data_IF_238004174056
#
_entry.id   IF_238004174056
#
_cell.length_a   1.000
_cell.length_b   1.000
_cell.length_c   1.000
_cell.angle_alpha   90.00
_cell.angle_beta   90.00
_cell.angle_gamma   90.00
#
_symmetry.space_group_name_H-M   'P 1'
#
loop_
_entity.id
_entity.type
_entity.pdbx_description
1 polymer ?
#
# COMPACT_ATOMS: atom_id res chain seq x y z
N UNK A 1 35.25 -39.68 -10.71
CA UNK A 1 33.37 -39.21 -10.57
C UNK A 1 34.01 -37.89 -10.29
N UNK A 2 33.63 -36.66 -10.66
CA UNK A 2 33.63 -35.50 -10.23
C UNK A 2 32.64 -35.34 -8.86
N UNK A 3 32.90 -34.96 -7.72
CA UNK A 3 31.79 -35.08 -6.88
C UNK A 3 31.49 -32.93 -7.10
N UNK A 4 30.21 -32.81 -7.62
CA UNK A 4 30.09 -31.56 -7.81
C UNK A 4 29.33 -30.98 -6.48
N UNK A 5 30.44 -30.52 -5.81
CA UNK A 5 30.35 -29.84 -4.90
C UNK A 5 29.76 -28.12 -5.12
N UNK A 6 28.85 -27.50 -4.47
CA UNK A 6 28.74 -26.46 -4.28
C UNK A 6 28.53 -25.76 -2.99
N UNK A 7 29.00 -24.50 -3.12
CA UNK A 7 28.70 -23.22 -1.75
C UNK A 7 27.60 -23.13 -1.69
N UNK A 8 27.25 -22.66 0.24
CA UNK A 8 25.58 -22.02 0.07
C UNK A 8 25.04 -20.95 -1.01
N UNK A 9 26.24 -20.36 -1.58
CA UNK A 9 26.01 -18.87 -2.40
C UNK A 9 25.76 -19.94 -3.99
N UNK A 10 26.31 -20.82 -4.30
CA UNK A 10 26.07 -21.14 -5.87
C UNK A 10 24.57 -21.77 -5.50
N UNK A 11 24.42 -22.74 -4.77
CA UNK A 11 23.19 -23.49 -4.32
C UNK A 11 21.97 -22.64 -4.47
N UNK A 12 22.03 -21.05 -3.50
CA UNK A 12 21.24 -20.22 -4.04
C UNK A 12 20.68 -19.47 -4.64
N UNK A 13 21.85 -19.40 -5.64
CA UNK A 13 21.65 -19.06 -6.88
C UNK A 13 21.45 -19.62 -8.09
N UNK A 14 21.51 -21.03 -7.75
CA UNK A 14 20.69 -22.24 -8.84
C UNK A 14 19.65 -22.03 -8.17
N UNK A 15 19.17 -22.32 -7.13
CA UNK A 15 17.80 -22.50 -6.46
C UNK A 15 16.91 -21.09 -6.49
N UNK A 16 17.13 -20.08 -7.31
CA UNK A 16 16.47 -18.65 -6.57
C UNK A 16 16.29 -18.29 -5.66
N UNK A 17 17.32 -18.77 -4.52
CA UNK A 17 16.56 -18.33 -2.93
C UNK A 17 17.97 -17.88 -2.29
N UNK A 18 17.55 -16.42 -1.62
CA UNK A 18 18.52 -15.68 -0.54
C UNK A 18 19.11 -16.59 0.23
N UNK A 19 20.61 -16.43 -0.13
CA UNK A 19 21.58 -17.14 0.64
C UNK A 19 21.20 -17.41 2.36
N UNK A 20 20.59 -16.65 2.69
CA UNK A 20 20.50 -16.77 4.09
C UNK A 20 19.25 -17.70 4.44
N UNK A 21 18.14 -18.07 3.03
CA UNK A 21 17.76 -19.15 2.98
C UNK A 21 17.67 -20.78 3.19
N UNK A 22 19.22 -20.86 2.14
CA UNK A 22 19.88 -21.78 2.00
C UNK A 22 20.59 -22.23 3.24
N UNK A 23 21.18 -20.91 4.03
CA UNK A 23 21.88 -20.77 5.26
C UNK A 23 21.24 -22.09 6.34
N UNK A 24 19.83 -21.37 6.62
CA UNK A 24 18.94 -21.69 7.57
C UNK A 24 18.81 -23.05 7.48
N UNK A 25 18.55 -23.91 6.55
CA UNK A 25 18.18 -24.95 5.95
C UNK A 25 19.39 -25.77 6.05
N UNK A 26 21.12 -25.53 6.30
CA UNK A 26 21.90 -25.83 6.29
C UNK A 26 22.44 -25.85 7.58
N UNK A 27 21.65 -25.32 8.73
CA UNK A 27 21.74 -25.46 9.49
C UNK A 27 21.09 -27.20 10.61
N UNK A 28 20.22 -27.44 10.03
CA UNK A 28 19.84 -28.22 10.39
C UNK A 28 21.15 -29.78 9.71
N UNK A 29 21.77 -30.15 8.95
CA UNK A 29 22.18 -30.95 8.46
C UNK A 29 23.47 -31.28 9.75
N UNK A 30 23.95 -32.44 9.73
CA UNK A 30 25.22 -32.84 10.51
C UNK A 30 26.21 -31.81 10.88
N UNK A 31 26.97 -31.50 11.72
CA UNK A 31 27.59 -30.52 11.94
C UNK A 31 29.16 -31.28 11.88
N UNK A 32 29.19 -32.86 11.80
CA UNK A 32 30.57 -33.53 11.49
C UNK A 32 30.71 -33.33 10.44
N UNK A 33 32.43 -33.09 10.42
CA UNK A 33 33.32 -33.18 8.89
C UNK A 33 32.67 -32.31 8.17
N UNK A 34 32.41 -30.94 8.03
CA UNK A 34 31.82 -30.18 7.41
C UNK A 34 32.85 -30.14 5.74
N UNK A 35 32.40 -30.13 4.53
CA UNK A 35 33.98 -30.15 3.50
C UNK A 35 34.15 -28.25 3.63
N UNK A 36 34.94 -27.54 3.17
CA UNK A 36 35.99 -26.96 3.23
C UNK A 36 36.56 -26.75 1.65
N UNK A 37 36.12 -25.75 1.26
CA UNK A 37 36.88 -25.51 0.22
C UNK A 37 38.53 -24.32 0.57
N UNK A 38 39.34 -24.39 -0.40
CA UNK A 38 40.43 -23.62 -0.38
C UNK A 38 39.94 -22.45 0.44
N UNK A 39 39.06 -21.67 0.20
CA UNK A 39 39.08 -20.38 0.81
C UNK A 39 38.09 -20.46 2.35
N UNK A 40 37.65 -21.25 2.74
CA UNK A 40 37.20 -21.90 3.75
C UNK A 40 35.93 -21.69 3.87
N UNK A 41 35.18 -21.27 2.77
CA UNK A 41 33.93 -21.60 2.75
C UNK A 41 33.17 -22.79 2.81
N UNK A 42 32.40 -23.33 3.48
CA UNK A 42 31.49 -24.53 3.49
C UNK A 42 31.04 -25.13 1.96
N UNK A 43 31.08 -26.00 1.66
CA UNK A 43 30.73 -26.78 0.60
C UNK A 43 29.86 -27.87 0.77
N UNK A 44 28.74 -28.26 0.14
CA UNK A 44 27.54 -29.00 -0.16
C UNK A 44 27.78 -30.24 -0.74
N UNK A 45 27.74 -31.29 0.02
CA UNK A 45 27.51 -32.45 -1.31
C UNK A 45 26.00 -32.52 -1.94
N UNK A 46 25.97 -33.87 -2.97
CA UNK A 46 24.72 -34.04 -3.32
C UNK A 46 23.91 -34.23 -2.81
N UNK A 47 23.78 -35.28 -1.54
CA UNK A 47 22.97 -35.68 -0.73
C UNK A 47 22.75 -34.37 0.00
N UNK A 48 23.65 -33.70 0.43
CA UNK A 48 23.28 -32.21 1.40
C UNK A 48 22.18 -31.47 0.44
N UNK A 49 22.59 -31.08 -0.59
CA UNK A 49 22.08 -29.95 -1.90
C UNK A 49 20.76 -30.97 -1.46
N UNK A 50 20.54 -31.79 -2.09
CA UNK A 50 19.23 -32.95 -2.35
C UNK A 50 18.27 -32.61 -1.05
N UNK A 51 18.69 -32.72 0.27
CA UNK A 51 17.85 -32.85 1.67
C UNK A 51 17.23 -31.55 1.30
N UNK A 52 18.73 -30.15 1.07
CA UNK A 52 18.06 -28.99 1.04
C UNK A 52 17.24 -28.38 0.12
N UNK A 53 17.17 -29.13 -0.86
CA UNK A 53 16.23 -29.02 -2.27
C UNK A 53 15.01 -29.18 -1.69
N UNK A 54 14.70 -30.69 -1.34
CA UNK A 54 13.30 -31.54 -0.88
C UNK A 54 12.68 -30.65 0.21
N UNK A 55 13.63 -29.66 1.25
CA UNK A 55 13.05 -29.08 2.11
C UNK A 55 12.37 -27.86 2.06
N UNK A 56 12.72 -27.38 0.96
CA UNK A 56 12.27 -25.87 0.37
C UNK A 56 10.83 -26.53 -0.78
N UNK A 57 11.46 -27.76 -1.15
CA UNK A 57 10.02 -27.90 -2.15
C UNK A 57 9.21 -28.33 -1.97
N UNK A 58 9.06 -29.20 -0.29
CA UNK A 58 7.71 -30.26 0.40
C UNK A 58 6.91 -28.80 0.85
N UNK A 59 6.90 -27.42 1.25
CA UNK A 59 6.21 -26.32 1.42
C UNK A 59 5.29 -26.13 -0.16
N UNK A 60 6.02 -25.92 -1.36
CA UNK A 60 5.69 -25.82 -2.37
C UNK A 60 4.34 -26.65 -2.73
N UNK A 61 2.87 -26.45 -3.12
CA UNK A 61 2.36 -27.48 -3.80
C UNK A 61 2.86 -27.77 -4.87
N UNK A 62 3.30 -28.87 -5.01
CA UNK A 62 4.00 -29.64 -6.56
C UNK A 62 2.66 -29.96 -7.27
N UNK A 63 2.21 -29.28 -8.49
CA UNK A 63 1.77 -29.57 -9.85
C UNK A 63 2.26 -30.32 -10.34
N UNK A 64 3.01 -30.33 -10.09
CA UNK A 64 4.32 -31.12 -11.26
C UNK A 64 5.11 -32.39 -11.05
N UNK A 65 4.43 -33.75 -10.68
CA UNK A 65 4.64 -35.15 -10.60
C UNK A 65 4.41 -36.04 -11.08
N UNK A 66 3.93 -36.14 -12.86
CA UNK A 66 2.66 -37.78 -12.78
C UNK A 66 4.53 -38.65 -12.78
N UNK A 67 4.37 -39.72 -11.76
CA UNK A 67 4.84 -40.88 -11.87
C UNK A 67 3.47 -41.72 -11.13
N UNK A 68 3.49 -42.74 -11.67
CA UNK A 68 3.15 -44.35 -11.56
C UNK A 68 3.12 -44.78 -9.81
N UNK A 69 1.72 -45.33 -10.13
CA UNK A 69 1.17 -46.37 -9.21
C UNK A 69 2.05 -47.21 -8.11
N UNK A 70 1.35 -47.42 -6.64
CA UNK A 70 1.50 -49.07 -6.32
C UNK A 70 -0.19 -48.84 -5.42
N UNK A 71 -1.25 -49.27 -5.16
CA UNK A 71 -2.09 -49.21 -4.27
C UNK A 71 -1.85 -50.45 -3.74
N UNK A 72 -1.12 -49.63 -2.18
CA UNK A 72 -0.91 -50.62 -0.80
C UNK A 72 -1.97 -50.07 -0.39
N UNK A 73 -3.39 -50.83 0.08
CA UNK A 73 -4.61 -50.27 1.35
C UNK A 73 -3.93 -50.30 2.30
N UNK A 74 -4.73 -48.89 2.75
CA UNK A 74 -5.03 -48.19 3.73
C UNK A 74 -6.20 -46.86 3.95
N UNK A 75 -7.08 -46.97 3.81
CA UNK A 75 -8.29 -46.18 4.05
C UNK A 75 -9.02 -45.22 5.21
N UNK A 76 -8.09 -45.08 6.15
CA UNK A 76 -8.46 -43.59 6.58
C UNK A 76 -7.94 -42.41 6.27
N UNK A 77 -7.12 -42.66 5.15
CA UNK A 77 -6.62 -40.98 4.41
C UNK A 77 -7.80 -40.48 3.55
N UNK A 78 -8.01 -40.72 2.96
CA UNK A 78 -9.36 -40.00 1.65
C UNK A 78 -10.20 -39.08 2.82
N UNK A 79 -10.46 -39.65 4.05
CA UNK A 79 -11.98 -38.86 4.62
C UNK A 79 -11.22 -37.74 5.15
N UNK A 80 -10.16 -38.07 5.54
CA UNK A 80 -9.19 -36.71 6.17
C UNK A 80 -9.07 -35.64 4.80
N UNK A 81 -8.32 -35.71 3.95
CA UNK A 81 -8.05 -35.43 3.03
C UNK A 81 -9.35 -34.45 2.04
N UNK A 82 -10.51 -34.97 2.28
CA UNK A 82 -11.96 -34.54 1.79
C UNK A 82 -12.29 -33.79 2.91
N UNK A 83 -12.25 -33.98 4.32
CA UNK A 83 -12.80 -32.90 4.91
C UNK A 83 -11.47 -31.97 5.08
N UNK A 84 -10.02 -31.67 4.97
CA UNK A 84 -8.83 -30.59 4.44
C UNK A 84 -9.67 -30.12 3.70
N UNK A 85 -9.92 -30.51 2.08
CA UNK A 85 -10.31 -30.14 0.97
C UNK A 85 -11.96 -29.10 1.22
N UNK A 86 -12.59 -29.70 2.23
CA UNK A 86 -13.84 -28.85 2.37
C UNK A 86 -13.64 -27.92 3.20
N UNK A 87 -12.59 -27.86 3.85
CA UNK A 87 -12.34 -26.49 5.25
C UNK A 87 -11.54 -25.85 4.07
N UNK A 88 -10.78 -26.36 3.48
CA UNK A 88 -10.46 -25.22 2.18
C UNK A 88 -11.02 -24.38 1.66
N UNK A 89 -11.91 -25.11 1.11
CA UNK A 89 -13.00 -24.67 0.26
C UNK A 89 -13.66 -23.36 1.08
N UNK A 90 -14.67 -23.80 2.19
CA UNK A 90 -14.90 -22.69 2.72
C UNK A 90 -13.66 -21.41 3.14
N UNK A 91 -12.37 -21.30 3.62
CA UNK A 91 -11.74 -20.58 3.73
C UNK A 91 -11.28 -19.66 2.42
N UNK A 92 -11.65 -20.49 1.52
CA UNK A 92 -11.29 -19.53 -0.24
C UNK A 92 -12.94 -18.90 -0.42
N UNK A 93 -14.02 -19.23 0.24
CA UNK A 93 -15.09 -18.79 -0.06
C UNK A 93 -15.24 -17.10 0.97
N UNK A 94 -14.65 -17.62 1.69
CA UNK A 94 -15.08 -16.06 3.02
C UNK A 94 -13.71 -15.25 2.90
N UNK A 95 -12.49 -15.98 2.11
CA UNK A 95 -11.72 -14.82 1.40
C UNK A 95 -11.92 -14.12 0.24
N UNK A 96 -12.59 -14.80 -0.75
CA UNK A 96 -13.39 -14.13 -1.80
C UNK A 96 -14.21 -13.24 -1.24
N UNK A 97 -15.45 -13.50 -0.49
CA UNK A 97 -15.93 -12.83 0.36
C UNK A 97 -15.57 -11.25 0.58
N UNK A 98 -14.46 -11.32 1.69
CA UNK A 98 -13.71 -10.14 1.68
C UNK A 98 -13.15 -9.52 0.78
N UNK A 99 -12.91 -10.59 -0.12
CA UNK A 99 -11.82 -9.29 -1.02
C UNK A 99 -13.07 -8.70 -2.41
N UNK A 100 -14.28 -9.14 -2.36
CA UNK A 100 -15.41 -8.54 -2.83
C UNK A 100 -15.86 -7.50 -2.19
N UNK A 101 -15.57 -7.16 -0.86
CA UNK A 101 -16.40 -5.96 0.28
C UNK A 101 -14.87 -4.62 0.21
N UNK A 102 -14.15 -5.81 0.14
CA UNK A 102 -12.86 -4.62 -0.14
C UNK A 102 -12.59 -4.37 -1.19
N UNK A 103 -13.24 -4.45 -2.54
CA UNK A 103 -13.23 -4.38 -3.79
C UNK A 103 -14.62 -2.77 -3.82
N UNK A 104 -15.26 -3.39 -3.31
CA UNK A 104 -16.75 -2.40 -3.28
C UNK A 104 -16.35 -1.31 -2.61
N UNK A 105 -15.54 -1.30 -1.22
CA UNK A 105 -15.67 -0.12 -0.59
C UNK A 105 -14.42 0.67 -1.18
N UNK A 106 -13.32 0.02 -1.76
CA UNK A 106 -12.68 0.88 -2.53
C UNK A 106 -13.39 1.50 -3.98
N UNK A 107 -13.89 1.10 -4.54
CA UNK A 107 -15.00 1.68 -5.56
C UNK A 107 -15.43 2.59 -5.25
N UNK A 108 -16.40 2.78 -3.94
CA UNK A 108 -17.03 4.07 -2.85
C UNK A 108 -15.94 5.43 -2.58
N UNK A 109 -14.49 5.09 -2.47
CA UNK A 109 -14.01 5.58 -2.08
C UNK A 109 -13.29 6.11 -2.95
N UNK A 110 -13.21 5.95 -4.41
CA UNK A 110 -12.59 6.36 -5.07
C UNK A 110 -13.49 7.25 -5.92
N UNK A 111 -15.27 6.94 -5.86
CA UNK A 111 -15.93 7.84 -6.36
C UNK A 111 -16.02 9.12 -5.36
N UNK A 112 -16.21 9.19 -4.48
CA UNK A 112 -15.84 10.34 -3.14
C UNK A 112 -14.89 11.04 -3.44
N UNK A 113 -13.72 10.56 -3.96
CA UNK A 113 -12.58 11.29 -3.97
C UNK A 113 -12.81 12.00 -5.36
N UNK A 114 -13.64 11.14 -6.24
CA UNK A 114 -13.74 12.09 -7.61
C UNK A 114 -14.73 13.56 -7.62
N UNK A 115 -15.52 13.07 -6.70
CA UNK A 115 -16.66 13.94 -6.17
C UNK A 115 -15.78 15.49 -5.53
N UNK A 116 -14.79 14.86 -4.85
CA UNK A 116 -14.28 15.77 -4.03
C UNK A 116 -13.34 16.63 -5.02
N UNK A 117 -13.00 16.37 -6.33
CA UNK A 117 -11.72 16.88 -7.11
C UNK A 117 -12.54 17.64 -8.03
N UNK A 118 -13.74 17.28 -8.41
CA UNK A 118 -15.29 17.74 -9.74
C UNK A 118 -15.05 19.24 -8.42
N UNK A 119 -16.10 19.02 -7.10
CA UNK A 119 -16.52 20.69 -6.25
C UNK A 119 -14.85 21.40 -6.12
N UNK A 120 -14.23 20.85 -5.79
CA UNK A 120 -12.89 21.91 -5.58
C UNK A 120 -12.45 22.44 -6.93
N UNK A 121 -12.98 21.66 -8.10
CA UNK A 121 -12.49 22.45 -9.36
C UNK A 121 -13.86 23.52 -9.84
N UNK A 122 -14.65 23.47 -9.29
CA UNK A 122 -15.81 24.11 -9.53
C UNK A 122 -15.74 25.45 -8.80
N UNK A 123 -14.92 25.10 -7.13
CA UNK A 123 -15.06 26.39 -6.07
C UNK A 123 -14.03 27.17 -6.50
N UNK A 124 -12.95 26.83 -7.54
CA UNK A 124 -11.60 27.48 -7.80
C UNK A 124 -12.57 28.25 -9.09
N UNK A 125 -13.23 27.54 -9.90
CA UNK A 125 -13.64 29.13 -10.90
C UNK A 125 -14.62 29.61 -10.62
N UNK A 126 -15.17 29.52 -9.54
CA UNK A 126 -16.39 30.51 -8.68
C UNK A 126 -15.11 31.34 -8.10
N UNK A 127 -14.19 30.98 -7.28
CA UNK A 127 -13.28 32.27 -6.71
C UNK A 127 -12.72 33.11 -7.94
N UNK A 128 -12.27 32.25 -8.83
CA UNK A 128 -11.44 33.21 -10.29
C UNK A 128 -12.25 34.19 -10.53
N UNK A 129 -13.85 33.85 -11.01
CA UNK A 129 -14.31 33.99 -11.08
C UNK A 129 -14.53 35.81 -10.33
N UNK A 130 -14.65 35.68 -9.07
CA UNK A 130 -14.95 36.88 -8.16
C UNK A 130 -13.88 37.68 -7.76
N UNK A 131 -12.85 36.91 -8.05
CA UNK A 131 -11.52 37.81 -8.55
C UNK A 131 -11.47 38.96 -9.08
N UNK A 132 -11.64 38.37 -10.32
CA UNK A 132 -11.62 39.00 -11.86
C UNK A 132 -12.98 39.70 -11.45
N UNK A 133 -14.25 39.95 -10.78
CA UNK A 133 -15.03 41.06 -10.68
C UNK A 133 -14.74 41.70 -9.86
N UNK A 134 -14.07 41.77 -9.10
CA UNK A 134 -13.69 42.69 -7.88
C UNK A 134 -12.62 43.01 -8.18
N UNK A 135 -11.45 42.77 -9.13
CA UNK A 135 -10.37 43.62 -10.06
C UNK A 135 -11.65 44.60 -10.67
N UNK A 136 -12.67 44.07 -11.80
CA UNK A 136 -13.13 44.74 -12.42
C UNK A 136 -14.04 46.29 -11.72
N UNK A 137 -14.70 46.01 -10.91
CA UNK A 137 -15.06 46.79 -10.18
C UNK A 137 -13.93 47.53 -9.09
N UNK A 138 -12.55 47.42 -8.77
CA UNK A 138 -11.60 48.10 -8.73
C UNK A 138 -11.12 49.11 -9.76
N UNK A 139 -11.47 49.24 -10.58
CA UNK A 139 -11.43 49.74 -12.03
C UNK A 139 -12.12 50.98 -12.45
N UNK A 140 -13.31 50.14 -11.63
CA UNK A 140 -14.35 51.41 -12.53
C UNK A 140 -14.71 52.23 -11.27
N UNK A 141 -14.23 51.58 -10.19
CA UNK A 141 -14.36 52.82 -8.72
C UNK A 141 -13.27 53.63 -8.81
N UNK A 142 -12.09 53.55 -9.40
CA UNK A 142 -10.88 54.12 -9.02
C UNK A 142 -10.92 55.26 -10.36
N UNK A 143 -11.86 54.80 -12.21
CA UNK A 143 -12.47 55.87 -12.92
C UNK A 143 -13.64 57.04 -12.48
N UNK A 144 -14.19 56.66 -11.53
CA UNK A 144 -15.51 57.43 -10.69
C UNK A 144 -14.92 58.29 -10.11
N UNK A 145 -13.98 57.95 -8.93
CA UNK A 145 -13.15 59.02 -8.39
C UNK A 145 -12.44 60.04 -8.75
N UNK A 146 -11.99 59.73 -9.78
CA UNK A 146 -10.94 61.32 -10.49
C UNK A 146 -12.32 61.94 -11.12
N UNK A 147 -13.66 61.30 -11.43
CA UNK A 147 -14.43 62.13 -12.45
C UNK A 147 -15.50 62.60 -11.40
N UNK A 148 -15.76 62.31 -10.17
CA UNK A 148 -16.50 62.81 -9.13
C UNK A 148 -15.99 63.64 -8.06
N UNK A 149 -15.13 63.64 -8.17
CA UNK A 149 -14.18 64.56 -7.13
C UNK A 149 -14.91 66.73 -7.78
N UNK A 150 -15.50 66.71 -8.81
CA UNK A 150 -16.08 67.86 -9.30
C UNK A 150 -17.24 68.54 -8.53
N UNK A 151 -18.06 67.56 -8.74
CA UNK A 151 -19.60 67.91 -9.01
C UNK A 151 -20.65 66.98 -7.42
N UNK A 152 -20.12 67.14 -6.23
CA UNK A 152 -20.83 66.66 -5.12
C UNK A 152 -20.41 67.06 -3.87
N UNK A 153 -20.10 68.67 -3.73
CA UNK A 153 -20.27 69.39 -3.20
C UNK A 153 -21.71 69.62 -1.90
N UNK A 154 -21.63 69.50 -0.74
CA UNK A 154 -22.89 69.39 -0.21
C UNK A 154 -23.75 68.44 0.07
N UNK A 155 -24.10 67.34 0.96
CA UNK A 155 -24.63 66.88 1.90
C UNK A 155 -24.37 66.20 3.17
N UNK A 156 -23.80 66.66 4.34
CA UNK A 156 -24.09 65.49 5.33
C UNK A 156 -25.72 65.47 6.01
N UNK A 157 -26.11 64.76 6.84
CA UNK A 157 -26.53 65.28 8.13
C UNK A 157 -25.95 63.80 9.12
N UNK A 158 -25.33 64.28 10.20
CA UNK A 158 -24.88 64.03 11.80
C UNK A 158 -25.96 62.78 12.21
N UNK A 159 -25.87 62.19 12.92
CA UNK A 159 -26.48 62.05 14.19
C UNK A 159 -24.82 60.50 15.09
N UNK A 160 -24.21 61.31 15.84
CA UNK A 160 -24.16 61.12 17.63
C UNK A 160 -24.14 59.34 17.92
N UNK A 161 -23.37 58.97 19.32
CA UNK A 161 -22.37 59.32 19.77
C UNK A 161 -21.96 58.09 20.53
N UNK A 162 -20.88 58.28 21.44
CA UNK A 162 -20.04 57.53 22.43
C UNK A 162 -19.19 56.42 21.38
N UNK A 163 -18.35 56.35 22.48
CA UNK A 163 -16.96 55.65 22.68
C UNK A 163 -17.25 54.50 23.81
N UNK A 164 -17.55 53.37 23.59
CA UNK A 164 -17.30 52.59 24.30
C UNK A 164 -16.29 50.92 23.66
N UNK A 165 -14.77 51.41 23.59
CA UNK A 165 -13.63 50.42 23.42
C UNK A 165 -13.84 48.92 23.95
N UNK A 166 -14.28 47.99 22.87
CA UNK A 166 -14.28 47.04 23.13
C UNK A 166 -12.91 45.73 22.79
N UNK A 167 -12.34 45.32 23.40
CA UNK A 167 -11.16 44.47 23.17
C UNK A 167 -11.24 44.02 22.11
N UNK A 168 -10.70 43.99 21.23
CA UNK A 168 -10.38 42.91 19.72
C UNK A 168 -10.21 41.87 19.72
N UNK A 169 -11.16 40.79 19.93
CA UNK A 169 -10.74 39.43 20.18
C UNK A 169 -10.01 38.63 19.03
N UNK A 170 -8.55 38.54 18.87
CA UNK A 170 -8.07 37.52 17.75
C UNK A 170 -8.84 36.81 17.36
N UNK A 171 -8.46 36.64 16.30
CA UNK A 171 -9.30 35.50 15.58
C UNK A 171 -9.07 34.28 15.58
N UNK A 172 -10.22 33.46 16.62
CA UNK A 172 -9.87 32.31 17.06
C UNK A 172 -9.45 31.56 15.57
N UNK A 173 -8.61 30.57 15.41
CA UNK A 173 -7.88 29.85 14.61
C UNK A 173 -9.15 28.15 14.91
N UNK A 174 -9.27 28.16 13.71
CA UNK A 174 -10.05 26.77 14.10
C UNK A 174 -9.65 25.50 14.29
N UNK A 175 -8.41 25.98 13.35
CA UNK A 175 -7.64 24.54 12.79
C UNK A 175 -7.16 23.84 14.03
N UNK A 176 -6.89 24.20 15.18
CA UNK A 176 -6.44 23.63 16.46
C UNK A 176 -7.04 22.90 17.24
N UNK A 177 -8.42 22.09 17.11
CA UNK A 177 -8.92 21.69 17.42
C UNK A 177 -8.97 19.82 17.25
N UNK A 178 -8.36 19.31 16.33
CA UNK A 178 -7.57 18.78 14.98
C UNK A 178 -7.10 17.86 15.14
#
# INVERSE_FOLDING_TARGET
MSEDLKTIKELAEELGFIKQTIQYHVKFLPTKNRLKNSSGAIVLNLEEQRFIKNRLTKNRPNNDQKSTKEPTKNRPKKDKEISINNVLLEQLKTKDEQIKSLVEAQKQTQNLLDQQQRLALQDKKLLDEYKSEINDLKALKMHTQDTKVEQVSSKQPQEVESVAEEPKKAPRKWWRLW
#
